data_IF_552271448474
#
_entry.id   IF_552271448474
#
_cell.length_a   1.000
_cell.length_b   1.000
_cell.length_c   1.000
_cell.angle_alpha   90.00
_cell.angle_beta   90.00
_cell.angle_gamma   90.00
#
_symmetry.space_group_name_H-M   'P 1'
#
loop_
_entity.id
_entity.type
_entity.pdbx_description
1 polymer ?
#
# COMPACT_ATOMS: atom_id res chain seq x y z
N UNK A 1 -11.24 -12.09 -12.09
CA UNK A 1 -11.15 -10.44 -12.13
C UNK A 1 -11.75 -9.69 -12.65
N UNK A 2 -12.93 -9.21 -12.58
CA UNK A 2 -13.71 -7.76 -13.64
C UNK A 2 -12.58 -7.13 -13.78
N UNK A 3 -12.46 -6.53 -15.02
CA UNK A 3 -11.87 -5.73 -15.23
C UNK A 3 -11.96 -4.21 -14.97
N UNK A 4 -11.66 -3.40 -14.75
CA UNK A 4 -12.15 -1.84 -14.47
C UNK A 4 -13.00 -1.31 -15.16
N UNK A 5 -12.61 -1.06 -16.73
CA UNK A 5 -13.83 -1.10 -17.65
C UNK A 5 -14.85 -1.88 -17.22
N UNK A 6 -14.97 -3.29 -16.99
CA UNK A 6 -16.08 -3.49 -16.76
C UNK A 6 -17.33 -3.25 -15.72
N UNK A 7 -16.43 -3.05 -14.25
CA UNK A 7 -17.12 -2.63 -13.00
C UNK A 7 -17.39 -0.88 -13.56
N UNK A 8 -17.18 -0.13 -14.51
CA UNK A 8 -16.99 1.22 -14.61
C UNK A 8 -18.34 0.83 -15.66
N UNK A 9 -18.54 0.27 -16.54
CA UNK A 9 -19.31 -0.35 -17.26
C UNK A 9 -20.93 -0.24 -17.25
N UNK A 10 -21.16 -1.20 -15.94
CA UNK A 10 -21.95 -2.02 -15.25
C UNK A 10 -22.23 -0.60 -13.92
N UNK A 11 -21.41 0.57 -13.22
CA UNK A 11 -21.48 1.30 -12.88
C UNK A 11 -22.19 2.64 -13.62
N UNK A 12 -22.27 2.62 -15.00
CA UNK A 12 -22.75 3.61 -16.02
C UNK A 12 -23.83 3.20 -16.71
N UNK A 13 -23.73 1.77 -16.93
CA UNK A 13 -25.61 1.08 -17.68
C UNK A 13 -26.42 1.63 -16.26
N UNK A 14 -25.96 1.37 -15.41
CA UNK A 14 -26.98 1.50 -13.80
C UNK A 14 -27.20 3.16 -13.13
N UNK A 15 -26.78 3.70 -13.96
CA UNK A 15 -26.93 5.03 -13.23
C UNK A 15 -28.23 5.70 -14.77
N UNK A 16 -27.89 4.98 -16.15
CA UNK A 16 -28.78 5.07 -16.69
C UNK A 16 -30.12 4.43 -16.43
N UNK A 17 -29.99 3.39 -15.65
CA UNK A 17 -30.98 2.44 -15.39
C UNK A 17 -31.99 3.42 -13.90
N UNK A 18 -31.05 4.14 -13.31
CA UNK A 18 -31.85 4.34 -12.04
C UNK A 18 -32.34 6.03 -12.45
N UNK A 19 -32.69 6.46 -14.08
CA UNK A 19 -34.05 7.42 -14.58
C UNK A 19 -34.97 6.79 -14.25
N UNK A 20 -35.08 5.11 -13.60
CA UNK A 20 -36.47 4.26 -13.46
C UNK A 20 -36.21 3.51 -11.75
N UNK A 21 -36.96 4.39 -10.80
CA UNK A 21 -37.00 4.19 -9.27
C UNK A 21 -36.16 2.86 -8.64
N UNK A 22 -35.80 3.71 -7.75
CA UNK A 22 -35.29 3.15 -6.22
C UNK A 22 -34.56 1.53 -6.03
N UNK A 23 -33.50 1.54 -6.73
CA UNK A 23 -32.75 0.29 -6.61
C UNK A 23 -31.46 0.50 -5.82
N UNK A 24 -31.38 -0.26 -4.57
CA UNK A 24 -30.00 -0.01 -3.68
C UNK A 24 -28.73 0.18 -4.73
N UNK A 25 -28.03 1.14 -4.06
CA UNK A 25 -26.16 1.14 -4.65
C UNK A 25 -25.84 -0.19 -4.29
N UNK A 26 -25.69 -1.01 -4.97
CA UNK A 26 -24.58 -2.28 -4.48
C UNK A 26 -23.15 -1.82 -3.99
N UNK A 27 -22.54 -0.82 -4.52
CA UNK A 27 -21.35 -0.29 -3.99
C UNK A 27 -21.35 0.74 -3.05
N UNK A 28 -20.55 0.09 -2.12
CA UNK A 28 -20.76 1.11 -0.93
C UNK A 28 -20.25 2.68 -1.40
N UNK A 29 -20.31 4.08 -0.82
CA UNK A 29 -20.05 5.07 -1.42
C UNK A 29 -18.54 5.44 -1.68
N UNK A 30 -17.69 4.78 -1.22
CA UNK A 30 -16.07 4.67 -1.44
C UNK A 30 -15.60 4.21 -2.84
N UNK A 31 -16.13 2.76 -3.04
CA UNK A 31 -16.00 2.04 -3.81
C UNK A 31 -16.23 3.02 -5.09
N UNK A 32 -18.12 3.47 -5.17
CA UNK A 32 -18.52 3.94 -6.48
C UNK A 32 -17.63 5.56 -6.40
N UNK A 33 -16.93 6.62 -5.49
CA UNK A 33 -16.25 7.23 -6.05
C UNK A 33 -14.89 7.13 -6.53
N UNK A 34 -14.16 6.08 -6.09
CA UNK A 34 -13.27 5.37 -6.62
C UNK A 34 -13.21 5.32 -7.91
N UNK A 35 -14.44 4.24 -8.24
CA UNK A 35 -14.92 4.17 -9.96
C UNK A 35 -14.96 5.34 -10.79
N UNK A 36 -15.75 6.33 -10.27
CA UNK A 36 -15.81 7.97 -10.37
C UNK A 36 -14.60 8.32 -11.02
N UNK A 37 -13.37 8.10 -9.68
CA UNK A 37 -12.28 9.02 -10.12
C UNK A 37 -11.49 8.17 -11.27
N UNK A 38 -11.63 6.92 -11.39
CA UNK A 38 -10.72 6.02 -12.26
C UNK A 38 -11.34 7.01 -13.42
N UNK A 39 -12.77 7.08 -14.00
CA UNK A 39 -13.21 7.65 -15.17
C UNK A 39 -12.96 8.86 -15.93
N UNK A 40 -12.58 9.69 -14.75
CA UNK A 40 -12.05 11.18 -14.62
C UNK A 40 -10.41 10.82 -14.56
N UNK A 41 -9.65 10.22 -14.81
CA UNK A 41 -8.10 10.87 -14.67
C UNK A 41 -7.44 11.04 -15.84
N UNK A 42 -8.04 12.46 -15.78
CA UNK A 42 -6.20 13.09 -16.73
C UNK A 42 -4.63 13.04 -16.57
N UNK A 43 -4.06 11.98 -18.07
CA UNK A 43 -2.63 11.93 -17.38
C UNK A 43 -2.13 13.50 -17.78
N UNK A 44 -3.03 14.22 -18.50
CA UNK A 44 -1.50 15.58 -19.25
C UNK A 44 -1.78 16.28 -18.30
N UNK A 45 -0.34 16.62 -17.18
CA UNK A 45 0.66 17.76 -16.72
C UNK A 45 0.76 16.86 -15.79
N UNK A 46 1.68 17.76 -14.99
CA UNK A 46 2.66 17.33 -13.85
C UNK A 46 1.62 17.33 -12.40
N UNK A 47 1.21 16.32 -12.08
CA UNK A 47 1.28 15.76 -10.78
C UNK A 47 1.87 16.50 -9.51
N UNK A 48 1.90 16.72 -8.27
CA UNK A 48 2.30 16.99 -7.18
C UNK A 48 3.18 15.84 -6.51
N UNK A 49 2.10 14.23 -6.92
CA UNK A 49 2.85 13.64 -7.00
C UNK A 49 3.30 12.60 -7.55
N UNK A 50 3.48 12.37 -8.67
CA UNK A 50 3.74 12.02 -9.88
C UNK A 50 4.90 11.18 -9.70
N UNK A 51 6.05 11.74 -9.33
CA UNK A 51 7.16 11.39 -8.96
C UNK A 51 7.74 9.91 -8.01
N UNK A 52 6.99 9.82 -7.20
CA UNK A 52 6.22 8.64 -6.14
C UNK A 52 5.89 7.75 -6.98
N UNK A 53 4.90 8.16 -7.83
CA UNK A 53 4.49 7.18 -8.80
C UNK A 53 5.05 6.91 -9.70
N UNK A 54 6.32 7.27 -10.21
CA UNK A 54 7.45 6.79 -10.71
C UNK A 54 7.96 5.98 -10.19
N UNK A 55 8.04 6.29 -9.03
CA UNK A 55 9.02 5.64 -8.03
C UNK A 55 9.11 4.20 -7.51
N UNK A 56 7.26 4.12 -7.63
CA UNK A 56 7.13 3.00 -7.40
C UNK A 56 6.95 2.19 -8.62
N UNK A 57 6.97 2.30 -9.62
CA UNK A 57 6.69 1.86 -11.53
C UNK A 57 8.56 0.97 -11.42
N UNK A 58 9.26 2.24 -11.14
CA UNK A 58 10.91 1.94 -10.85
C UNK A 58 11.46 0.70 -9.86
N UNK A 59 10.84 1.12 -8.55
CA UNK A 59 11.40 -0.16 -7.58
C UNK A 59 10.56 -1.39 -7.68
N UNK A 60 9.47 -1.26 -7.86
CA UNK A 60 8.34 -2.51 -7.33
C UNK A 60 7.69 -2.92 -9.09
N UNK A 61 7.19 -2.03 -10.27
CA UNK A 61 6.51 -3.10 -10.84
C UNK A 61 7.75 -2.75 -12.12
N UNK A 62 8.75 -2.10 -12.39
CA UNK A 62 9.52 -2.73 -13.36
C UNK A 62 9.01 -2.40 -14.91
N UNK A 63 7.91 -1.52 -14.75
CA UNK A 63 7.16 -0.60 -15.93
C UNK A 63 6.23 0.07 -15.79
N UNK A 64 5.80 0.91 -16.93
CA UNK A 64 4.68 2.16 -16.83
C UNK A 64 3.86 1.62 -17.15
N UNK A 65 2.55 2.34 -15.95
CA UNK A 65 1.64 2.25 -16.20
C UNK A 65 0.76 3.07 -17.71
N UNK A 66 -0.13 2.72 -18.55
CA UNK A 66 -0.66 3.97 -19.02
C UNK A 66 -1.97 3.89 -19.76
N UNK A 67 -2.60 5.03 -20.19
CA UNK A 67 -4.60 5.36 -20.22
C UNK A 67 -4.13 5.22 -21.61
N UNK A 68 -5.39 4.73 -22.24
CA UNK A 68 -6.16 4.88 -23.20
C UNK A 68 -7.29 5.60 -23.15
N UNK A 69 -7.31 7.05 -23.65
CA UNK A 69 -8.51 7.86 -23.44
C UNK A 69 -10.00 7.13 -24.35
N UNK A 70 -10.77 7.08 -23.72
CA UNK A 70 -12.13 7.05 -24.54
C UNK A 70 -13.35 6.97 -23.35
N UNK A 71 -14.68 7.24 -23.54
CA UNK A 71 -15.76 7.48 -23.53
C UNK A 71 -15.55 7.00 -21.63
N UNK A 72 -15.10 5.29 -21.80
CA UNK A 72 -14.27 4.59 -20.39
C UNK A 72 -12.84 4.02 -21.19
N UNK A 73 -12.36 4.44 -19.77
CA UNK A 73 -10.53 4.30 -20.00
C UNK A 73 -10.79 3.00 -20.09
N UNK A 74 -9.09 2.45 -21.00
CA UNK A 74 -8.65 1.25 -20.83
C UNK A 74 -7.24 1.75 -20.13
N UNK A 75 -7.20 0.71 -19.11
CA UNK A 75 -5.69 0.66 -18.42
C UNK A 75 -4.75 -0.51 -18.79
N UNK A 76 -3.25 0.19 -19.08
CA UNK A 76 -2.39 -0.81 -19.95
C UNK A 76 -1.39 -0.62 -18.82
N UNK A 77 -0.37 -1.73 -18.55
CA UNK A 77 0.73 -2.22 -18.33
C UNK A 77 2.10 -2.60 -19.38
N UNK A 78 2.78 -1.30 -19.11
CA UNK A 78 4.35 -1.35 -20.67
C UNK A 78 5.40 -1.92 -19.33
N UNK A 79 5.34 -3.57 -19.71
CA UNK A 79 7.18 -3.66 -18.79
C UNK A 79 8.22 -3.45 -19.19
N UNK A 80 9.22 -3.01 -18.56
CA UNK A 80 10.10 -1.79 -18.91
C UNK A 80 11.10 -2.43 -19.76
N UNK A 81 11.21 -1.83 -21.21
CA UNK A 81 12.20 -2.57 -21.89
C UNK A 81 11.50 -3.21 -23.19
N UNK A 82 9.86 -3.69 -23.21
CA UNK A 82 9.06 -4.15 -23.76
C UNK A 82 8.48 -2.96 -24.48
N UNK A 83 7.75 -3.17 -26.18
CA UNK A 83 6.75 -2.46 -26.51
C UNK A 83 5.37 -2.99 -26.46
N UNK A 84 5.12 -4.33 -25.78
CA UNK A 84 3.73 -4.63 -25.70
C UNK A 84 2.99 -3.95 -24.14
N UNK A 85 1.63 -3.82 -24.94
CA UNK A 85 0.39 -2.96 -23.73
C UNK A 85 -0.11 -4.81 -23.45
N UNK A 86 0.11 -4.78 -22.01
CA UNK A 86 -0.57 -5.82 -21.14
C UNK A 86 -1.66 -5.47 -20.92
N UNK A 87 -2.81 -5.58 -20.78
CA UNK A 87 -4.15 -5.48 -20.42
C UNK A 87 -3.97 -5.84 -18.55
N UNK A 88 -4.15 -5.01 -17.53
CA UNK A 88 -4.44 -5.13 -16.26
C UNK A 88 -4.99 -6.75 -15.69
N UNK A 89 -5.93 -6.98 -16.31
CA UNK A 89 -6.13 -8.59 -16.11
C UNK A 89 -5.24 -9.68 -16.03
N UNK A 90 -4.26 -9.47 -17.22
CA UNK A 90 -3.22 -10.70 -17.90
C UNK A 90 -1.91 -10.51 -16.83
N UNK A 91 -2.02 -9.29 -15.92
CA UNK A 91 -0.90 -8.73 -15.32
C UNK A 91 -0.72 -9.58 -14.24
N UNK A 92 0.76 -9.41 -13.44
CA UNK A 92 0.66 -9.71 -12.11
C UNK A 92 0.42 -9.30 -11.29
N UNK A 93 -0.75 -10.32 -10.03
CA UNK A 93 -1.32 -9.55 -8.93
C UNK A 93 -1.04 -8.35 -8.75
N UNK A 94 0.62 -8.02 -8.20
CA UNK A 94 0.99 -6.82 -7.84
C UNK A 94 0.85 -5.92 -8.33
N UNK A 95 1.46 -5.93 -9.77
CA UNK A 95 1.22 -4.92 -10.81
C UNK A 95 -0.26 -4.40 -10.93
N UNK A 96 -0.74 -5.21 -10.81
CA UNK A 96 -2.72 -4.93 -10.80
C UNK A 96 -3.34 -4.44 -9.69
N UNK A 97 -2.56 -5.00 -8.17
CA UNK A 97 -3.30 -4.29 -7.02
C UNK A 97 -2.80 -2.26 -7.13
N UNK A 98 -1.20 -2.48 -7.31
CA UNK A 98 -0.70 -0.89 -7.28
C UNK A 98 -1.06 0.11 -8.51
N UNK A 99 -1.74 -0.47 -9.61
CA UNK A 99 -1.72 0.04 -10.87
C UNK A 99 -3.41 1.61 -10.42
N UNK A 100 -3.85 1.29 -9.21
CA UNK A 100 -4.98 2.38 -9.62
C UNK A 100 -4.03 3.45 -8.57
N UNK A 101 -3.03 3.48 -7.33
CA UNK A 101 -2.80 4.09 -6.77
C UNK A 101 -1.19 4.46 -7.90
N UNK A 102 -0.63 4.38 -8.45
CA UNK A 102 0.12 4.70 -9.62
C UNK A 102 -0.45 5.26 -10.55
N UNK A 103 -1.59 4.95 -10.75
CA UNK A 103 -2.52 5.94 -11.97
C UNK A 103 -2.76 7.20 -11.10
N UNK A 104 -3.19 6.97 -9.77
CA UNK A 104 -3.79 8.65 -9.20
C UNK A 104 -2.63 9.38 -8.90
N UNK A 105 -1.74 8.66 -8.89
CA UNK A 105 -0.32 9.57 -8.04
C UNK A 105 -0.13 10.22 -9.55
N UNK A 106 0.05 9.50 -10.51
CA UNK A 106 0.36 10.25 -11.90
C UNK A 106 -0.57 11.23 -12.55
N UNK A 107 -2.00 11.54 -12.02
CA UNK A 107 -2.80 12.01 -12.93
C UNK A 107 -2.78 13.16 -11.54
N UNK A 108 -3.06 14.24 -13.09
CA UNK A 108 -3.62 15.84 -12.36
C UNK A 108 -4.65 15.78 -11.12
N UNK A 109 -6.03 15.28 -10.79
CA UNK A 109 -6.35 14.96 -9.83
C UNK A 109 -6.15 15.13 -8.65
N UNK A 110 -6.66 16.16 -7.70
CA UNK A 110 -6.07 16.01 -6.86
C UNK A 110 -6.84 15.66 -5.32
N UNK A 111 -6.18 14.48 -5.02
CA UNK A 111 -7.20 13.91 -3.99
C UNK A 111 -6.26 14.60 -2.02
N UNK A 112 -7.41 14.45 -1.27
CA UNK A 112 -7.57 14.97 -0.13
C UNK A 112 -7.00 13.89 1.23
N UNK A 113 -7.49 12.77 0.82
CA UNK A 113 -6.88 11.62 1.67
C UNK A 113 -6.80 10.43 0.49
N UNK A 114 -5.84 9.64 1.23
CA UNK A 114 -5.46 7.97 0.79
C UNK A 114 -6.34 7.22 2.11
N UNK A 115 -7.08 6.33 1.54
CA UNK A 115 -7.36 4.76 2.50
C UNK A 115 -7.01 4.09 1.76
N UNK A 116 -5.70 3.20 2.27
CA UNK A 116 -5.44 2.02 1.78
C UNK A 116 -5.35 0.69 2.63
N UNK A 117 -6.96 -0.15 2.50
CA UNK A 117 -6.88 -0.97 3.09
C UNK A 117 -5.97 -2.44 2.95
N UNK A 118 -5.63 -3.02 3.93
CA UNK A 118 -4.47 -4.20 4.07
C UNK A 118 -3.36 -3.83 2.55
N UNK A 119 -2.64 -2.64 2.50
CA UNK A 119 -1.52 -2.19 1.42
C UNK A 119 -0.54 -3.32 1.54
N UNK A 120 0.01 -4.83 2.57
CA UNK A 120 0.72 -5.27 2.05
C UNK A 120 -0.16 -6.52 1.28
N UNK A 121 -1.13 -6.63 1.09
CA UNK A 121 -2.11 -7.62 0.13
C UNK A 121 -0.86 -8.16 -0.66
N UNK A 122 -0.58 -9.28 -1.39
CA UNK A 122 -0.28 -9.85 -2.00
C UNK A 122 1.46 -9.48 -2.23
N UNK A 123 1.91 -8.24 -1.47
CA UNK A 123 3.27 -8.13 -2.01
C UNK A 123 3.88 -8.62 -1.02
N UNK A 124 5.11 -8.66 -1.96
CA UNK A 124 6.78 -9.83 -1.76
C UNK A 124 7.43 -8.53 -0.44
N UNK A 125 7.31 -9.05 1.42
CA UNK A 125 8.41 -8.18 2.16
C UNK A 125 9.18 -7.00 1.44
N UNK A 126 10.00 -7.61 0.92
CA UNK A 126 10.66 -6.39 -0.03
C UNK A 126 10.08 -4.96 -0.85
N UNK A 127 8.81 -5.58 -1.30
CA UNK A 127 8.35 -4.50 -1.70
C UNK A 127 7.43 -4.21 -0.51
N UNK A 128 7.22 -4.61 -0.10
CA UNK A 128 6.30 -4.01 1.72
C UNK A 128 6.97 -3.01 2.33
N UNK A 129 8.55 -2.96 2.13
CA UNK A 129 9.55 -2.05 2.67
C UNK A 129 9.25 -0.79 1.85
N UNK A 130 9.38 -1.17 0.46
CA UNK A 130 9.41 -0.01 -0.73
C UNK A 130 8.24 0.80 -0.67
N UNK A 131 7.13 -0.05 -0.71
CA UNK A 131 5.66 0.83 -0.50
C UNK A 131 5.29 1.88 0.76
N UNK A 132 5.99 1.59 1.78
CA UNK A 132 5.83 2.18 3.37
C UNK A 132 6.81 3.12 3.30
N UNK A 133 7.88 3.09 2.25
CA UNK A 133 8.49 4.60 1.88
C UNK A 133 8.17 5.51 1.02
N UNK A 134 7.59 4.63 0.22
CA UNK A 134 6.18 5.66 -1.10
C UNK A 134 5.40 6.45 -0.52
N UNK A 135 4.71 5.64 0.60
CA UNK A 135 3.98 6.15 1.63
C UNK A 135 4.20 7.05 2.63
N UNK A 136 4.95 6.94 3.19
CA UNK A 136 5.85 8.19 3.86
C UNK A 136 6.05 9.04 3.24
N UNK A 137 6.94 9.62 2.15
CA UNK A 137 7.10 10.12 1.11
C UNK A 137 5.35 11.21 1.18
N UNK A 138 4.24 10.53 0.45
CA UNK A 138 2.93 11.25 0.28
C UNK A 138 2.80 11.75 1.64
N UNK A 139 3.00 11.37 3.01
CA UNK A 139 2.42 12.04 4.27
C UNK A 139 3.73 13.12 4.46
N UNK A 140 5.20 13.39 3.89
CA UNK A 140 5.68 14.49 4.08
C UNK A 140 5.15 15.61 3.24
N UNK A 141 5.23 15.16 2.06
CA UNK A 141 4.02 15.99 0.75
C UNK A 141 2.83 16.74 1.95
N UNK A 142 2.07 16.17 2.70
CA UNK A 142 1.43 16.48 3.28
C UNK A 142 -0.42 16.05 2.63
N UNK A 143 -0.34 14.89 2.05
CA UNK A 143 -1.35 14.40 1.91
C UNK A 143 -1.59 12.79 2.95
N UNK A 144 -2.94 12.92 3.55
CA UNK A 144 -3.03 12.29 4.85
C UNK A 144 -3.46 11.12 3.88
N UNK A 145 -2.88 9.89 4.87
CA UNK A 145 -2.82 8.42 4.97
C UNK A 145 -3.41 7.72 5.61
N UNK A 146 -4.40 7.14 5.59
CA UNK A 146 -4.71 5.86 6.47
C UNK A 146 -4.92 4.38 5.82
N UNK A 147 -3.87 3.76 6.40
CA UNK A 147 -3.66 2.41 6.71
C UNK A 147 -4.52 1.41 7.43
N UNK A 148 -4.99 0.32 6.66
CA UNK A 148 -5.14 -0.89 7.83
C UNK A 148 -3.82 -1.62 7.31
N UNK A 149 -3.12 -2.85 8.00
CA UNK A 149 -2.18 -3.58 7.98
C UNK A 149 -2.45 -4.99 8.95
N UNK A 150 -1.60 -5.99 8.59
CA UNK A 150 -1.60 -7.21 9.11
C UNK A 150 0.30 -7.59 9.08
N UNK A 151 0.66 -6.25 8.13
CA UNK A 151 1.72 -6.72 8.02
C UNK A 151 3.03 -6.44 9.28
N UNK A 152 3.58 -7.17 10.34
CA UNK A 152 4.72 -6.42 10.99
C UNK A 152 6.10 -6.05 10.21
N UNK A 153 6.27 -6.28 8.79
CA UNK A 153 7.41 -5.72 8.11
C UNK A 153 7.18 -3.91 7.57
N UNK A 154 5.81 -4.46 7.60
CA UNK A 154 5.20 -3.19 6.52
C UNK A 154 5.10 -1.91 7.71
N UNK A 155 4.67 -2.16 9.33
CA UNK A 155 5.07 -1.80 10.45
C UNK A 155 6.12 -1.18 10.89
N UNK A 156 7.14 -2.41 11.04
CA UNK A 156 8.61 -2.19 11.36
C UNK A 156 9.33 -1.31 10.33
N UNK A 157 8.38 -1.49 9.02
CA UNK A 157 9.76 -0.31 8.22
C UNK A 157 8.92 1.06 8.51
N UNK A 158 8.21 1.61 8.62
CA UNK A 158 7.60 2.69 9.09
C UNK A 158 7.85 3.37 10.83
N UNK A 159 8.37 2.49 11.71
CA UNK A 159 8.91 2.24 13.03
C UNK A 159 10.44 2.52 12.19
N UNK A 160 11.23 1.99 11.39
CA UNK A 160 12.38 2.36 10.67
C UNK A 160 12.37 3.71 10.34
N UNK A 161 11.57 4.20 9.61
CA UNK A 161 11.60 5.32 9.31
C UNK A 161 11.62 6.79 10.15
N UNK A 162 10.87 6.30 11.63
CA UNK A 162 10.48 7.47 12.29
C UNK A 162 11.99 7.19 13.33
N UNK A 163 12.79 6.07 13.49
CA UNK A 163 14.30 5.96 14.38
C UNK A 163 14.83 6.69 13.39
N UNK A 164 14.84 6.90 11.70
CA UNK A 164 15.90 7.32 10.97
C UNK A 164 15.89 9.16 11.18
N UNK A 165 14.19 10.03 11.18
CA UNK A 165 14.62 10.61 11.68
C UNK A 165 14.99 11.28 12.99
N UNK A 166 14.92 10.39 13.85
CA UNK A 166 15.22 10.87 15.31
C UNK A 166 17.21 10.36 15.95
N UNK A 167 17.44 9.85 14.96
CA UNK A 167 18.98 9.56 14.95
C UNK A 167 20.35 10.25 15.08
N UNK A 168 20.66 10.62 15.82
CA UNK A 168 21.89 11.45 16.06
C UNK A 168 22.77 11.36 14.87
N UNK A 169 23.22 10.31 14.03
CA UNK A 169 23.91 10.22 13.30
C UNK A 169 23.21 10.19 11.42
N UNK A 170 21.66 10.42 11.78
CA UNK A 170 21.05 10.58 10.62
C UNK A 170 21.82 10.66 9.14
N UNK A 171 22.43 11.46 9.04
CA UNK A 171 23.08 11.95 7.26
C UNK A 171 23.95 10.35 7.04
N UNK A 172 24.71 9.90 7.70
CA UNK A 172 25.51 8.92 7.27
C UNK A 172 24.63 7.68 7.35
N UNK A 173 23.65 7.41 8.12
CA UNK A 173 22.76 6.11 7.66
C UNK A 173 21.86 6.22 6.66
N UNK A 174 21.34 7.31 6.64
CA UNK A 174 20.69 7.80 4.93
C UNK A 174 21.69 8.03 4.00
N UNK A 175 22.87 7.67 3.98
CA UNK A 175 24.07 7.60 3.01
C UNK A 175 23.82 6.33 2.72
N UNK A 176 24.31 5.92 3.81
CA UNK A 176 24.58 3.72 3.81
C UNK A 176 22.97 2.90 3.65
N UNK A 177 21.95 4.01 3.50
CA UNK A 177 20.94 2.93 3.45
C UNK A 177 20.05 3.23 2.16
N UNK A 178 20.33 4.21 1.67
CA UNK A 178 20.12 5.36 0.19
C UNK A 178 18.82 5.93 0.43
N UNK A 179 18.36 6.18 1.82
CA UNK A 179 17.40 6.92 2.25
C UNK A 179 17.91 8.67 1.52
N UNK A 180 16.74 9.29 1.55
CA UNK A 180 16.33 10.82 1.09
C UNK A 180 15.72 11.54 2.68
N UNK A 181 16.20 12.62 2.46
CA UNK A 181 15.36 13.59 3.75
C UNK A 181 13.59 13.40 3.49
N UNK A 182 13.15 13.12 2.66
CA UNK A 182 11.75 12.89 2.54
C UNK A 182 11.25 11.43 3.14
N UNK A 183 12.52 10.65 3.12
CA UNK A 183 11.81 8.96 4.01
C UNK A 183 11.68 9.34 5.03
N UNK A 184 12.21 10.36 6.08
CA UNK A 184 12.35 9.91 7.63
C UNK A 184 10.78 10.67 7.74
N UNK A 185 10.58 9.81 8.65
CA UNK A 185 9.22 10.15 8.98
C UNK A 185 9.32 11.17 10.60
N UNK A 186 8.51 12.26 11.14
CA UNK A 186 8.53 12.56 12.12
C UNK A 186 7.33 11.98 13.18
N UNK A 187 7.53 11.22 14.11
CA UNK A 187 6.99 10.79 14.97
C UNK A 187 5.55 11.59 15.08
N UNK A 188 5.23 12.64 15.27
CA UNK A 188 3.56 13.65 15.50
C UNK A 188 3.00 13.41 14.27
N UNK A 189 3.69 12.94 13.42
CA UNK A 189 2.59 12.93 11.82
C UNK A 189 2.01 11.55 11.76
N UNK A 190 2.25 10.55 12.36
CA UNK A 190 1.84 9.14 12.75
C UNK A 190 1.07 8.92 13.98
N UNK A 191 -0.10 8.41 13.79
CA UNK A 191 -0.80 7.78 14.95
C UNK A 191 -0.91 5.86 14.72
N UNK A 192 -1.19 5.13 15.85
CA UNK A 192 -0.99 3.99 15.10
C UNK A 192 -2.51 3.29 16.12
N UNK A 193 -2.95 2.20 15.65
CA UNK A 193 -4.38 2.19 16.20
C UNK A 193 -4.13 0.50 16.59
N UNK A 194 -4.59 -0.04 17.56
CA UNK A 194 -4.42 -2.25 17.79
C UNK A 194 -5.97 -1.99 17.92
N UNK A 195 -6.52 -3.27 17.35
CA UNK A 195 -7.49 -3.94 17.28
C UNK A 195 -7.77 -5.55 17.88
N UNK A 196 -8.48 -5.56 18.86
CA UNK A 196 -8.37 -6.82 19.68
C UNK A 196 -9.68 -6.88 19.63
N UNK A 197 -10.15 -8.11 19.76
CA UNK A 197 -11.25 -9.00 20.41
C UNK A 197 -11.58 -9.28 22.04
N UNK A 198 -12.39 -8.58 22.55
CA UNK A 198 -12.91 -8.67 23.80
C UNK A 198 -13.93 -9.22 23.73
N UNK A 199 -14.25 -10.37 23.79
CA UNK A 199 -15.68 -11.27 24.13
C UNK A 199 -16.16 -11.55 22.60
N UNK A 200 -17.25 -10.50 22.76
CA UNK A 200 -17.89 -10.52 21.16
C UNK A 200 -17.65 -8.59 20.33
N UNK A 201 -17.23 -8.38 20.77
CA UNK A 201 -16.36 -7.07 20.79
C UNK A 201 -15.24 -6.49 20.78
N UNK A 202 -14.84 -5.47 19.16
CA UNK A 202 -13.76 -5.38 18.55
C UNK A 202 -13.62 -3.70 19.73
N UNK A 203 -12.39 -3.86 20.46
CA UNK A 203 -12.26 -2.68 21.10
C UNK A 203 -10.92 -2.36 20.12
N UNK A 204 -10.71 -1.19 20.26
CA UNK A 204 -9.87 -0.24 19.62
C UNK A 204 -8.36 0.86 20.73
N UNK A 205 -7.78 1.00 20.83
CA UNK A 205 -6.76 1.03 21.69
C UNK A 205 -5.72 1.90 20.84
N UNK A 206 -5.22 3.01 20.98
CA UNK A 206 -4.09 4.46 20.33
C UNK A 206 -2.83 3.08 21.04
N UNK A 207 -2.27 3.28 19.88
CA UNK A 207 -0.52 2.10 19.96
C UNK A 207 0.05 3.57 20.76
N UNK A 208 0.84 4.19 22.44
CA UNK A 208 1.69 4.87 22.66
C UNK A 208 2.87 4.72 21.84
N UNK A 209 3.53 6.08 21.16
CA UNK A 209 5.17 6.07 21.08
C UNK A 209 6.24 6.04 21.83
N UNK A 210 7.01 5.05 21.33
CA UNK A 210 8.22 5.02 22.13
C UNK A 210 9.19 5.63 21.55
N UNK A 211 10.50 5.54 22.02
CA UNK A 211 11.51 5.72 21.54
C UNK A 211 11.83 4.80 20.21
N UNK A 212 11.82 3.75 20.45
CA UNK A 212 11.63 2.95 19.10
C UNK A 212 10.74 2.91 17.99
N UNK A 213 9.68 4.08 18.34
CA UNK A 213 8.35 4.03 17.12
C UNK A 213 7.45 3.39 17.92
N UNK A 214 6.81 2.80 17.79
CA UNK A 214 5.20 1.87 18.02
C UNK A 214 5.20 0.65 18.23
N UNK A 215 5.50 0.10 19.27
CA UNK A 215 5.74 -1.17 19.45
C UNK A 215 4.37 -2.22 19.43
N UNK A 216 5.20 -3.33 18.89
CA UNK A 216 4.02 -4.01 17.47
C UNK A 216 3.52 -5.47 18.47
N UNK A 217 3.49 -5.65 19.53
CA UNK A 217 3.30 -6.52 20.78
C UNK A 217 2.65 -8.10 20.25
N UNK A 218 1.80 -7.51 19.49
CA UNK A 218 1.07 -9.15 18.93
C UNK A 218 1.33 -9.57 18.28
N UNK A 219 2.38 -8.88 16.95
CA UNK A 219 3.22 -8.95 16.02
C UNK A 219 4.68 -10.06 16.51
N UNK A 220 4.87 -9.57 17.43
CA UNK A 220 6.16 -9.65 17.98
C UNK A 220 6.09 -11.03 18.94
N UNK A 221 4.62 -11.05 19.51
CA UNK A 221 4.46 -12.70 20.56
C UNK A 221 4.39 -13.81 19.25
N UNK A 222 4.01 -13.53 17.98
CA UNK A 222 3.44 -13.82 17.32
C UNK A 222 4.68 -15.12 16.44
N UNK A 223 5.71 -14.14 16.24
CA UNK A 223 6.87 -14.75 15.79
C UNK A 223 7.92 -15.14 16.86
N UNK A 224 7.93 -14.77 18.34
CA UNK A 224 8.68 -15.49 19.44
C UNK A 224 8.12 -17.00 19.42
N UNK A 225 6.82 -16.72 19.56
CA UNK A 225 6.45 -18.14 19.66
C UNK A 225 6.33 -19.36 18.45
N UNK A 226 6.62 -18.69 17.32
CA UNK A 226 6.73 -19.35 16.07
C UNK A 226 8.27 -20.06 16.05
N UNK A 227 9.19 -18.84 16.40
CA UNK A 227 10.75 -19.09 16.79
C UNK A 227 11.08 -20.30 17.70
N UNK A 228 10.65 -19.99 18.98
CA UNK A 228 10.62 -21.40 19.93
C UNK A 228 10.29 -22.30 19.50
N UNK A 229 9.23 -22.48 18.83
CA UNK A 229 8.55 -23.55 18.28
C UNK A 229 9.72 -24.38 16.97
N UNK A 230 10.31 -23.36 16.44
CA UNK A 230 11.16 -23.80 15.67
C UNK A 230 12.65 -23.91 15.78
N UNK A 231 13.07 -23.75 17.02
CA UNK A 231 14.07 -24.43 18.07
C UNK A 231 13.84 -24.87 18.27
N UNK A 232 12.87 -26.27 18.89
CA UNK A 232 12.39 -27.10 19.85
C UNK A 232 12.18 -28.07 18.30
N UNK A 233 12.12 -27.98 17.73
CA UNK A 233 12.04 -29.19 16.45
C UNK A 233 13.27 -29.14 15.70
N UNK A 234 14.20 -28.13 16.03
CA UNK A 234 16.02 -28.24 15.23
C UNK A 234 16.57 -29.08 16.53
N UNK A 235 16.58 -29.12 18.09
CA UNK A 235 17.13 -29.82 18.69
C UNK A 235 16.71 -31.17 18.72
N UNK A 236 16.52 -31.71 17.83
CA UNK A 236 16.16 -33.20 17.98
C UNK A 236 16.79 -33.89 17.36
N UNK A 237 18.15 -34.16 16.57
CA UNK A 237 18.65 -35.35 15.98
C UNK A 237 19.87 -35.46 16.10
N UNK A 238 21.00 -34.67 17.30
CA UNK A 238 21.78 -35.25 17.45
C UNK A 238 22.29 -35.07 19.13
N UNK A 239 22.42 -36.74 19.52
CA UNK A 239 22.43 -37.57 20.68
C UNK A 239 21.87 -38.81 21.09
N UNK A 240 22.54 -39.45 19.96
CA UNK A 240 21.79 -40.83 19.99
C UNK A 240 22.59 -41.93 19.46
N UNK A 241 24.14 -41.83 18.85
CA UNK A 241 24.87 -42.80 18.53
C UNK A 241 26.59 -42.88 18.97
N UNK A 242 26.88 -42.66 20.66
CA UNK A 242 28.12 -43.09 20.63
C UNK A 242 27.89 -44.24 22.13
N UNK A 243 27.80 -45.54 21.40
CA UNK A 243 27.36 -46.36 23.27
C UNK A 243 27.49 -47.81 22.74
#
# INVERSE_FOLDING_TARGET
>A
MLSYKALVQEMMERMIREEREDAPLEFTLPVYRFLQALLRLEESGQSKYADIGRFIEMQITNGTMNQEKGPIPSFYYCPQGKSERLPLYVTSSLVTELSPLILFLKSKTTYRSLFFEEAEAHLHPRVQRILATALVKLVNRGMPVWLTTHSDILFQQVNNLIKLHQHPNRAQLMEKYGYVEEDALEPKKVKAYQFHLQGQETVITPIIPTENGFPAETFNKVILELNDETYAFQIGEEDGEDG
#
